data_IF_518690194115
#
_entry.id   IF_518690194115
#
_cell.length_a   1.000
_cell.length_b   1.000
_cell.length_c   1.000
_cell.angle_alpha   90.00
_cell.angle_beta   90.00
_cell.angle_gamma   90.00
#
_symmetry.space_group_name_H-M   'P 1'
#
loop_
_entity.id
_entity.type
_entity.pdbx_description
1 polymer ?
#
# COMPACT_ATOMS: atom_id res chain seq x y z
N UNK A 1 10.57 -45.91 -46.42
CA UNK A 1 9.77 -44.76 -45.56
C UNK A 1 10.99 -44.77 -44.35
N UNK A 2 11.72 -43.63 -44.32
CA UNK A 2 12.63 -43.33 -42.90
C UNK A 2 11.64 -41.92 -42.39
N UNK A 3 11.47 -42.01 -40.85
CA UNK A 3 10.63 -42.03 -40.27
C UNK A 3 11.52 -40.54 -39.08
N UNK A 4 11.78 -39.30 -39.53
CA UNK A 4 11.79 -37.98 -39.18
C UNK A 4 11.51 -37.97 -37.89
N UNK A 5 12.08 -38.70 -36.57
CA UNK A 5 12.03 -38.09 -35.43
C UNK A 5 12.13 -36.51 -35.37
N UNK A 6 11.20 -35.82 -34.99
CA UNK A 6 11.20 -34.28 -34.59
C UNK A 6 11.80 -34.34 -32.87
N UNK A 7 12.91 -34.27 -33.00
CA UNK A 7 13.38 -33.70 -31.44
C UNK A 7 12.67 -32.49 -31.00
N UNK A 8 12.23 -32.65 -30.20
CA UNK A 8 11.35 -31.24 -29.22
C UNK A 8 12.09 -31.22 -28.20
N UNK A 9 12.72 -29.50 -28.12
CA UNK A 9 13.69 -28.91 -27.57
C UNK A 9 13.12 -29.31 -26.14
N UNK A 10 14.43 -29.21 -25.17
CA UNK A 10 14.05 -29.47 -24.02
C UNK A 10 13.94 -28.35 -23.45
N UNK A 11 13.38 -27.96 -22.18
CA UNK A 11 12.69 -26.86 -21.31
C UNK A 11 14.70 -26.40 -20.83
N UNK A 12 14.51 -25.30 -21.80
CA UNK A 12 15.67 -24.33 -20.65
C UNK A 12 15.60 -23.82 -19.60
N UNK A 13 16.49 -23.92 -18.39
CA UNK A 13 16.07 -23.88 -17.25
C UNK A 13 16.11 -22.34 -16.99
N UNK A 14 14.91 -22.61 -16.09
CA UNK A 14 14.00 -20.68 -15.38
C UNK A 14 15.63 -20.21 -14.80
N UNK A 15 16.03 -18.98 -15.64
CA UNK A 15 17.10 -17.85 -14.99
C UNK A 15 17.05 -17.80 -13.49
N UNK A 16 17.12 -18.08 -12.02
CA UNK A 16 16.42 -17.51 -10.69
C UNK A 16 16.96 -16.20 -11.19
N UNK A 17 15.93 -15.08 -10.59
CA UNK A 17 16.13 -14.05 -11.04
C UNK A 17 17.61 -13.38 -9.54
N UNK A 18 18.39 -12.52 -9.62
CA UNK A 18 18.87 -12.06 -8.92
C UNK A 18 18.42 -11.35 -8.39
N UNK A 19 18.86 -11.12 -6.78
CA UNK A 19 18.63 -9.74 -5.82
C UNK A 19 18.99 -8.32 -6.90
N UNK A 20 19.57 -7.86 -8.09
CA UNK A 20 19.96 -6.92 -8.49
C UNK A 20 18.98 -6.42 -9.54
N UNK A 21 18.70 -8.01 -10.13
CA UNK A 21 17.56 -8.06 -11.02
C UNK A 21 16.05 -7.51 -10.88
N UNK A 22 15.84 -8.11 -9.49
CA UNK A 22 14.80 -7.59 -9.25
C UNK A 22 14.40 -6.18 -8.40
N UNK A 23 15.82 -5.71 -7.98
CA UNK A 23 15.97 -4.12 -8.04
C UNK A 23 15.83 -3.06 -9.16
N UNK A 24 16.64 -3.71 -9.93
CA UNK A 24 16.48 -3.00 -11.23
C UNK A 24 15.05 -3.46 -11.70
N UNK A 25 13.95 -4.18 -11.94
CA UNK A 25 12.99 -4.59 -12.20
C UNK A 25 12.05 -4.09 -11.78
N UNK A 26 11.84 -3.95 -10.34
CA UNK A 26 11.15 -2.66 -9.88
C UNK A 26 11.12 -1.33 -9.69
N UNK A 27 12.41 -1.18 -10.25
CA UNK A 27 12.59 0.28 -10.25
C UNK A 27 12.39 1.08 -11.86
N UNK A 28 12.52 0.12 -12.67
CA UNK A 28 11.65 0.58 -13.97
C UNK A 28 9.98 0.10 -13.94
N UNK A 29 9.55 -0.44 -13.01
CA UNK A 29 8.01 -0.73 -12.89
C UNK A 29 7.63 0.49 -12.13
N UNK A 30 8.33 0.77 -11.06
CA UNK A 30 7.54 2.10 -10.53
C UNK A 30 7.52 3.47 -11.32
N UNK A 31 8.16 3.75 -12.12
CA UNK A 31 8.25 4.97 -13.00
C UNK A 31 7.17 4.85 -14.50
N UNK A 32 7.07 3.14 -14.39
CA UNK A 32 5.72 3.13 -15.38
C UNK A 32 4.49 3.39 -14.73
N UNK A 33 4.25 2.39 -13.53
CA UNK A 33 3.12 2.58 -12.81
C UNK A 33 2.57 3.98 -11.92
N UNK A 34 3.59 4.94 -11.69
CA UNK A 34 3.55 5.86 -11.28
C UNK A 34 2.56 7.00 -12.32
N UNK A 35 3.54 7.01 -13.82
CA UNK A 35 2.68 7.46 -14.56
C UNK A 35 1.15 7.02 -14.83
N UNK A 36 1.22 5.81 -14.96
CA UNK A 36 -0.55 4.93 -15.05
C UNK A 36 -1.15 5.84 -14.07
N UNK A 37 -0.98 5.72 -12.99
CA UNK A 37 -1.54 6.23 -11.87
C UNK A 37 -1.97 7.94 -12.00
N UNK A 38 -0.84 8.52 -12.30
CA UNK A 38 -1.29 10.47 -12.44
C UNK A 38 -1.87 10.08 -13.76
N UNK A 39 -1.80 9.54 -14.98
CA UNK A 39 -2.39 9.84 -16.01
C UNK A 39 -4.45 9.19 -15.70
N UNK A 40 -4.13 8.03 -14.75
CA UNK A 40 -6.09 7.82 -14.44
C UNK A 40 -6.53 8.67 -13.41
N UNK A 41 -5.22 9.32 -12.56
CA UNK A 41 -6.44 10.57 -11.63
C UNK A 41 -6.40 11.54 -12.53
N UNK A 42 -5.93 12.13 -13.24
CA UNK A 42 -5.89 13.04 -14.07
C UNK A 42 -6.95 12.94 -15.27
N UNK A 43 -7.20 11.94 -14.99
CA UNK A 43 -8.66 11.68 -16.11
C UNK A 43 -9.80 11.08 -15.17
N UNK A 44 -9.66 11.31 -14.22
CA UNK A 44 -11.09 11.21 -13.19
C UNK A 44 -12.19 12.47 -13.45
N UNK A 45 -13.78 12.07 -13.07
CA UNK A 45 -14.29 12.79 -13.30
C UNK A 45 -14.17 13.73 -11.61
N UNK A 46 -14.38 15.09 -11.55
CA UNK A 46 -14.14 15.84 -10.83
C UNK A 46 -15.35 15.29 -9.10
N UNK A 47 -15.96 15.17 -9.57
CA UNK A 47 -17.24 14.20 -8.42
C UNK A 47 -16.70 12.76 -7.99
N UNK A 48 -16.27 11.87 -9.01
CA UNK A 48 -15.95 10.86 -9.18
C UNK A 48 -14.11 10.49 -8.33
N UNK A 49 -13.79 11.56 -7.97
CA UNK A 49 -12.66 12.15 -7.32
C UNK A 49 -13.01 12.00 -6.03
N UNK A 50 -14.24 12.96 -5.98
CA UNK A 50 -14.38 13.87 -4.49
C UNK A 50 -14.98 12.56 -3.75
N UNK A 51 -15.48 11.89 -4.03
CA UNK A 51 -16.52 10.98 -3.47
C UNK A 51 -15.47 9.44 -3.56
N UNK A 52 -14.28 9.33 -3.73
CA UNK A 52 -13.49 8.00 -3.80
C UNK A 52 -13.17 8.24 -2.30
N UNK A 53 -12.97 6.43 -1.61
CA UNK A 53 -12.52 6.74 -0.27
C UNK A 53 -13.04 7.59 0.84
N UNK A 54 -14.38 7.59 1.00
CA UNK A 54 -14.99 8.11 1.79
C UNK A 54 -15.56 7.55 2.54
N UNK A 55 -16.06 5.95 2.11
CA UNK A 55 -16.57 5.39 2.59
C UNK A 55 -15.87 3.40 3.29
N UNK A 56 -16.06 3.01 4.06
CA UNK A 56 -15.62 1.99 4.42
C UNK A 56 -16.48 0.50 4.45
N UNK A 57 -16.25 -0.41 2.90
CA UNK A 57 -16.83 -1.40 2.40
C UNK A 57 -17.19 -2.00 3.97
N UNK A 58 -18.23 -2.79 4.02
CA UNK A 58 -18.73 -3.40 5.17
C UNK A 58 -17.68 -4.60 5.50
N UNK A 59 -17.33 -5.78 4.43
CA UNK A 59 -16.16 -6.41 5.05
C UNK A 59 -15.17 -5.60 5.58
N UNK A 60 -14.73 -4.53 5.15
CA UNK A 60 -13.88 -4.12 6.17
C UNK A 60 -13.69 -3.52 7.05
N UNK A 61 -15.36 -3.24 7.52
CA UNK A 61 -15.62 -2.41 8.51
C UNK A 61 -16.32 -3.43 9.51
N UNK A 62 -16.05 -4.54 9.50
CA UNK A 62 -15.97 -6.04 9.75
C UNK A 62 -14.54 -6.17 10.68
N UNK A 63 -14.11 -6.11 9.65
CA UNK A 63 -12.35 -6.65 9.97
C UNK A 63 -11.89 -5.70 11.18
N UNK A 64 -12.13 -4.16 11.27
CA UNK A 64 -12.21 -3.33 11.89
C UNK A 64 -12.72 -3.14 12.89
N UNK A 65 -13.67 -3.84 13.40
CA UNK A 65 -14.51 -4.09 14.79
C UNK A 65 -13.26 -4.05 15.92
N UNK A 66 -12.21 -5.39 15.24
CA UNK A 66 -11.36 -5.55 16.59
C UNK A 66 -10.15 -4.49 16.88
N UNK A 67 -10.04 -3.69 15.94
CA UNK A 67 -8.75 -2.52 15.99
C UNK A 67 -9.57 -1.85 16.63
N UNK A 68 -8.53 -1.24 17.73
CA UNK A 68 -8.95 0.08 18.72
C UNK A 68 -8.12 1.19 18.09
N UNK A 69 -7.17 1.15 17.56
CA UNK A 69 -6.00 2.52 17.12
C UNK A 69 -5.51 1.99 15.29
N UNK A 70 -6.27 2.99 14.31
CA UNK A 70 -5.85 2.57 13.07
C UNK A 70 -4.86 3.88 12.57
N UNK A 71 -3.87 3.13 11.31
CA UNK A 71 -2.81 4.52 11.16
C UNK A 71 -3.17 5.04 9.68
N UNK A 72 -3.59 5.82 9.91
CA UNK A 72 -3.75 6.54 8.11
C UNK A 72 -2.40 6.80 7.12
N UNK A 73 -2.75 7.64 6.23
CA UNK A 73 -1.35 8.47 5.96
C UNK A 73 -2.28 9.74 5.02
N UNK A 74 -1.61 10.89 5.02
CA UNK A 74 -1.49 12.29 4.27
C UNK A 74 -1.19 12.11 2.72
N UNK A 75 -2.10 12.05 2.03
CA UNK A 75 -1.88 11.35 0.29
C UNK A 75 -0.83 12.26 -0.43
N UNK A 76 0.14 11.72 -0.75
CA UNK A 76 1.21 12.61 -1.95
C UNK A 76 0.49 12.49 -2.70
N UNK A 77 0.57 14.28 -4.24
CA UNK A 77 -0.02 13.80 -5.18
C UNK A 77 -0.97 13.28 -5.82
N UNK A 78 -0.84 12.48 -6.55
CA UNK A 78 -1.88 11.25 -7.09
C UNK A 78 -2.14 10.23 -6.19
N UNK A 79 -1.64 9.97 -4.92
CA UNK A 79 -1.65 9.19 -4.18
C UNK A 79 -3.80 8.92 -3.63
N UNK A 80 -4.25 7.69 -3.83
CA UNK A 80 -4.98 7.61 -3.20
C UNK A 80 -5.69 8.08 -1.50
N UNK A 81 -6.27 9.27 -1.37
CA UNK A 81 -7.02 9.78 -0.82
C UNK A 81 -7.21 9.30 0.80
N UNK A 82 -6.28 8.09 1.39
CA UNK A 82 -6.42 7.24 2.28
C UNK A 82 -7.19 8.46 3.54
N UNK A 83 -7.07 9.73 3.68
CA UNK A 83 -7.09 10.69 5.08
C UNK A 83 -8.85 10.49 5.02
N UNK A 84 -9.48 10.25 3.79
CA UNK A 84 -10.65 10.97 3.86
C UNK A 84 -11.58 9.82 4.20
N UNK A 85 -11.15 8.74 4.98
CA UNK A 85 -11.56 7.73 5.60
C UNK A 85 -11.46 7.94 7.27
N UNK A 86 -11.06 8.79 7.56
CA UNK A 86 -10.83 9.31 8.72
C UNK A 86 -12.18 9.88 9.59
N UNK A 87 -13.12 10.20 9.04
CA UNK A 87 -14.25 10.40 9.56
C UNK A 87 -14.91 9.49 9.76
N UNK A 88 -15.28 8.75 8.93
CA UNK A 88 -15.86 6.86 8.65
C UNK A 88 -15.53 6.33 10.13
N UNK A 89 -14.14 6.27 10.52
CA UNK A 89 -13.31 5.37 11.33
C UNK A 89 -13.47 6.12 12.53
N UNK A 90 -13.13 7.36 12.97
CA UNK A 90 -13.71 7.99 13.77
C UNK A 90 -15.54 7.84 14.34
N UNK A 91 -16.34 8.15 13.27
CA UNK A 91 -17.77 7.63 13.77
C UNK A 91 -17.83 5.84 14.36
N UNK A 92 -16.89 5.11 14.00
CA UNK A 92 -16.95 3.57 14.88
C UNK A 92 -15.92 3.57 15.84
N UNK A 93 -15.82 4.61 16.34
CA UNK A 93 -14.78 4.81 17.88
C UNK A 93 -13.61 4.54 17.37
N UNK A 94 -13.10 4.92 16.15
CA UNK A 94 -11.22 4.54 16.65
C UNK A 94 -10.20 5.82 16.71
N UNK A 95 -9.24 5.34 17.16
CA UNK A 95 -8.09 6.52 17.80
C UNK A 95 -7.10 6.31 16.20
N UNK A 96 -6.80 7.51 15.67
CA UNK A 96 -6.49 7.97 14.37
C UNK A 96 -4.59 7.87 14.69
N UNK A 97 -3.92 7.46 14.36
CA UNK A 97 -2.67 7.90 13.90
C UNK A 97 -2.16 7.98 12.47
N UNK A 98 -1.07 9.01 12.16
CA UNK A 98 -0.08 9.19 11.02
C UNK A 98 1.47 8.86 11.32
N UNK A 99 1.53 8.12 9.99
CA UNK A 99 3.47 7.54 10.11
C UNK A 99 4.32 9.09 10.60
N UNK A 100 5.32 8.97 11.00
CA UNK A 100 6.26 10.26 11.76
C UNK A 100 7.54 9.35 10.89
N UNK A 101 8.31 10.23 10.00
CA UNK A 101 9.62 9.68 9.70
C UNK A 101 10.52 9.98 10.67
N UNK A 102 11.56 8.95 11.26
CA UNK A 102 12.36 9.43 12.11
C UNK A 102 14.05 9.68 11.47
N UNK A 103 14.09 9.13 10.59
CA UNK A 103 15.40 9.03 9.67
C UNK A 103 15.61 8.54 8.01
N UNK A 104 16.48 8.93 7.84
CA UNK A 104 16.80 7.89 5.90
C UNK A 104 17.07 6.76 6.05
N UNK A 105 17.21 5.95 7.31
CA UNK A 105 17.19 4.37 7.10
C UNK A 105 15.72 3.62 7.14
N UNK A 106 14.88 4.29 7.62
CA UNK A 106 13.82 4.13 7.10
C UNK A 106 12.67 3.59 8.44
N UNK A 107 13.33 4.21 9.70
CA UNK A 107 13.05 4.41 10.80
C UNK A 107 11.14 5.28 10.81
N UNK A 108 10.45 4.92 11.40
CA UNK A 108 8.84 5.29 11.13
C UNK A 108 8.21 4.85 12.46
N UNK A 109 7.94 6.09 13.10
CA UNK A 109 6.75 5.50 14.06
C UNK A 109 5.57 6.07 13.71
N UNK A 110 4.61 5.44 14.60
CA UNK A 110 2.88 6.57 14.00
C UNK A 110 2.83 7.54 15.37
N UNK A 111 2.11 8.26 15.04
CA UNK A 111 1.86 9.67 15.88
C UNK A 111 0.28 9.79 16.47
N UNK A 112 0.00 9.71 17.34
CA UNK A 112 -1.57 10.37 17.21
C UNK A 112 -2.07 11.79 16.59
N UNK A 113 -3.20 11.58 16.09
CA UNK A 113 -3.60 12.67 14.89
C UNK A 113 -5.72 12.47 14.87
N UNK A 114 -5.54 13.64 14.79
CA UNK A 114 -7.44 13.68 14.29
C UNK A 114 -7.50 14.75 13.37
N UNK A 115 -8.89 14.61 12.38
CA UNK A 115 -8.93 15.91 12.14
C UNK A 115 -8.88 17.14 12.19
N UNK A 116 -8.04 17.96 11.34
CA UNK A 116 -7.74 19.62 12.39
C UNK A 116 -6.68 19.19 12.99
N UNK A 117 -5.95 18.55 13.50
CA UNK A 117 -4.86 18.30 13.78
C UNK A 117 -3.49 19.25 13.02
N UNK A 118 -2.65 20.02 13.68
CA UNK A 118 -1.46 20.67 12.85
C UNK A 118 -0.52 19.78 12.29
N UNK A 119 0.09 19.90 11.10
CA UNK A 119 0.45 18.95 10.68
C UNK A 119 2.27 19.46 9.82
N UNK A 120 3.16 19.16 10.38
CA UNK A 120 4.53 19.28 10.33
C UNK A 120 5.33 18.81 8.72
N UNK A 121 5.88 19.77 7.83
CA UNK A 121 6.52 19.22 6.92
C UNK A 121 7.40 18.42 7.52
N UNK A 122 7.16 16.83 6.80
CA UNK A 122 8.47 15.66 7.13
C UNK A 122 9.32 15.76 5.65
N UNK A 123 10.06 14.66 5.91
CA UNK A 123 10.63 13.64 4.61
C UNK A 123 10.03 13.99 3.29
N UNK A 124 10.74 13.74 2.38
CA UNK A 124 10.10 13.57 0.74
C UNK A 124 8.67 14.39 0.67
N UNK A 125 8.17 15.36 1.27
CA UNK A 125 7.19 15.75 0.96
C UNK A 125 5.71 15.64 1.54
N UNK A 126 6.47 14.48 2.82
CA UNK A 126 5.15 13.90 3.98
C UNK A 126 4.73 14.93 4.41
N UNK A 127 3.62 14.91 5.13
CA UNK A 127 2.89 15.98 5.85
C UNK A 127 2.79 14.66 7.32
N UNK A 128 3.08 14.86 8.53
CA UNK A 128 3.00 14.17 10.05
C UNK A 128 2.61 14.97 11.45
N UNK A 129 2.34 14.41 12.51
CA UNK A 129 1.75 15.03 13.28
C UNK A 129 3.62 15.47 14.01
N UNK A 130 3.55 16.70 14.56
CA UNK A 130 4.28 16.67 15.44
C UNK A 130 5.40 15.98 16.38
N UNK A 131 6.68 16.18 16.89
CA UNK A 131 6.77 15.13 18.08
C UNK A 131 6.08 15.30 19.39
N UNK A 132 6.10 16.09 19.78
CA UNK A 132 4.97 16.25 20.86
C UNK A 132 3.24 15.55 20.60
N UNK A 133 2.86 14.86 19.70
CA UNK A 133 1.78 14.06 19.67
C UNK A 133 2.44 12.72 20.25
N UNK A 134 1.17 11.90 20.96
CA UNK A 134 1.63 10.52 21.41
C UNK A 134 2.33 9.53 20.04
N UNK A 135 2.83 8.56 20.50
CA UNK A 135 3.44 7.61 20.00
C UNK A 135 2.16 6.30 20.18
N UNK A 136 1.88 5.70 19.14
CA UNK A 136 0.94 5.18 19.01
C UNK A 136 1.48 3.71 18.27
N UNK A 137 0.67 2.38 18.94
CA UNK A 137 0.80 1.46 18.14
C UNK A 137 -0.29 0.86 17.48
N UNK A 138 -0.73 0.96 16.04
CA UNK A 138 -1.84 0.79 15.46
C UNK A 138 -2.08 -0.87 15.10
N UNK A 139 -3.62 -1.36 15.91
CA UNK A 139 -3.92 -2.55 15.21
C UNK A 139 -4.31 -2.94 13.59
N UNK A 140 -4.16 -1.84 12.54
CA UNK A 140 -4.46 -1.54 11.67
C UNK A 140 -3.68 -0.71 10.73
N UNK A 141 -3.45 -1.06 9.44
CA UNK A 141 -2.27 0.36 8.98
C UNK A 141 -2.66 -0.09 7.46
N UNK A 142 -3.00 1.62 7.15
CA UNK A 142 -3.53 1.49 5.96
C UNK A 142 -2.06 2.18 5.10
N UNK A 143 -1.86 1.07 4.16
CA UNK A 143 -0.14 1.79 3.13
C UNK A 143 -0.78 2.56 2.08
N UNK A 144 0.01 3.48 1.71
CA UNK A 144 -0.66 3.51 0.00
C UNK A 144 1.02 2.46 -1.15
N UNK A 145 0.89 2.51 -1.64
CA UNK A 145 0.98 1.56 -2.90
C UNK A 145 1.16 2.44 -4.25
N UNK A 146 1.81 1.22 -4.77
CA UNK A 146 2.16 2.09 -6.67
C UNK A 146 1.24 1.09 -7.45
N UNK A 147 1.71 -0.38 -6.73
CA UNK A 147 0.98 -1.53 -7.70
C UNK A 147 0.72 -2.70 -6.48
N UNK A 148 -0.43 -3.29 -6.55
CA UNK A 148 -0.95 -4.53 -6.16
C UNK A 148 -1.00 -5.55 -7.13
N UNK A 149 -0.81 -6.99 -6.47
CA UNK A 149 -1.34 -7.92 -7.25
C UNK A 149 -2.20 -9.11 -6.56
N UNK A 150 -2.80 -10.12 -7.43
CA UNK A 150 -3.79 -11.37 -6.95
C UNK A 150 -3.04 -11.90 -5.60
N UNK A 151 -2.18 -11.79 -5.66
CA UNK A 151 -1.28 -13.04 -4.07
C UNK A 151 -0.67 -11.79 -2.82
N UNK A 152 -1.50 -10.45 -3.22
CA UNK A 152 -1.37 -9.47 -2.07
C UNK A 152 -0.13 -8.72 -2.09
N UNK A 153 0.78 -8.89 -2.90
CA UNK A 153 2.49 -8.51 -2.99
C UNK A 153 2.06 -7.11 -3.17
N UNK A 154 3.08 -6.39 -2.30
CA UNK A 154 3.26 -4.60 -2.77
C UNK A 154 4.05 -4.07 -3.58
N UNK A 155 3.93 -3.53 -4.27
CA UNK A 155 5.22 -2.70 -4.34
C UNK A 155 5.04 -1.07 -4.10
N UNK A 156 5.83 -0.78 -3.26
CA UNK A 156 5.86 0.67 -3.01
C UNK A 156 7.08 2.03 -3.58
N UNK A 157 7.01 2.67 -2.80
CA UNK A 157 8.17 4.29 -3.70
C UNK A 157 9.40 3.48 -3.59
N UNK A 158 9.52 2.52 -2.68
CA UNK A 158 11.59 1.85 -2.81
C UNK A 158 12.19 2.04 -1.01
N UNK A 159 10.79 2.69 -0.64
CA UNK A 159 11.64 3.38 0.62
C UNK A 159 11.99 2.50 1.87
N UNK A 160 10.81 1.01 1.40
CA UNK A 160 10.37 -0.01 2.59
C UNK A 160 10.17 0.42 4.46
N UNK A 161 10.02 1.85 4.42
CA UNK A 161 9.04 2.49 5.68
C UNK A 161 7.97 1.55 5.80
N UNK A 162 7.15 0.86 4.99
CA UNK A 162 5.69 -0.21 5.24
C UNK A 162 6.49 -1.27 5.99
N UNK A 163 7.03 -1.92 5.12
CA UNK A 163 7.88 -3.20 5.23
C UNK A 163 8.40 -3.32 6.66
N UNK A 164 9.13 -2.47 6.62
CA UNK A 164 9.74 -2.10 8.33
C UNK A 164 8.28 -2.05 9.60
N UNK A 165 7.40 -1.40 8.99
CA UNK A 165 6.83 -0.86 9.94
C UNK A 165 5.14 -2.30 10.36
N UNK A 166 5.25 -2.77 9.20
CA UNK A 166 4.46 -4.40 9.44
C UNK A 166 5.63 -5.25 10.07
N UNK A 167 6.72 -5.58 9.39
CA UNK A 167 7.56 -6.40 10.47
C UNK A 167 7.60 -5.81 12.22
N UNK A 168 7.50 -4.81 12.59
CA UNK A 168 7.34 -4.23 13.71
C UNK A 168 6.27 -4.39 14.59
N UNK A 169 5.29 -4.08 13.87
CA UNK A 169 3.46 -4.44 14.09
C UNK A 169 2.89 -5.51 13.38
N UNK A 170 3.74 -6.66 13.71
CA UNK A 170 3.07 -8.28 12.88
C UNK A 170 1.84 -8.75 12.91
N UNK A 171 0.89 -8.28 14.39
CA UNK A 171 -0.69 -8.16 14.67
C UNK A 171 -1.46 -7.29 13.63
N UNK A 172 -1.20 -6.25 13.58
CA UNK A 172 -1.97 -5.18 12.71
C UNK A 172 -2.18 -6.11 11.28
N UNK A 173 -3.43 -5.40 10.80
CA UNK A 173 -4.41 -5.90 9.71
C UNK A 173 -3.74 -4.89 8.81
N UNK A 174 -3.16 -5.33 7.60
CA UNK A 174 -1.97 -5.02 6.70
C UNK A 174 -3.24 -4.32 5.60
N UNK A 175 -3.58 -3.00 5.26
CA UNK A 175 -4.74 -2.45 4.18
C UNK A 175 -3.68 -1.68 3.11
N UNK A 176 -3.66 -2.29 2.19
CA UNK A 176 -3.42 -1.64 0.82
C UNK A 176 -4.09 -0.52 0.59
N UNK A 177 -3.81 0.59 0.09
CA UNK A 177 -4.98 2.05 -0.42
C UNK A 177 -3.99 1.95 -1.50
N UNK A 178 -5.28 2.21 -2.50
CA UNK A 178 -4.55 2.48 -4.14
C UNK A 178 -5.74 2.92 -5.30
N UNK A 179 -5.76 3.56 -6.12
CA UNK A 179 -6.67 3.37 -7.25
C UNK A 179 -6.62 1.84 -8.29
N UNK A 180 -7.66 1.78 -8.65
CA UNK A 180 -7.95 0.14 -9.34
C UNK A 180 -6.87 -0.03 -10.33
N UNK A 181 -6.61 1.33 -11.04
CA UNK A 181 -5.49 1.19 -12.35
C UNK A 181 -4.27 0.28 -11.74
N UNK A 182 -4.46 0.32 -10.45
CA UNK A 182 -2.58 0.10 -9.88
C UNK A 182 -2.60 -1.46 -9.57
N UNK A 183 -3.87 -2.23 -10.18
CA UNK A 183 -3.81 -3.62 -9.77
C UNK A 183 -2.85 -4.05 -11.52
N UNK A 184 -1.66 -5.06 -10.82
CA UNK A 184 -0.66 -5.84 -11.63
C UNK A 184 -1.16 -6.99 -11.76
N UNK A 185 -0.88 -7.89 -12.85
CA UNK A 185 -1.01 -9.30 -12.87
C UNK A 185 -0.17 -10.32 -11.84
N UNK A 186 0.92 -9.74 -11.89
CA UNK A 186 2.39 -9.95 -10.93
C UNK A 186 3.07 -9.05 -10.86
N UNK A 187 3.76 -9.21 -9.81
CA UNK A 187 4.75 -8.09 -8.83
C UNK A 187 6.03 -8.73 -8.42
N UNK A 188 7.08 -8.65 -8.90
CA UNK A 188 8.79 -8.90 -8.38
C UNK A 188 8.11 -8.50 -6.84
N UNK A 189 8.94 -9.98 -6.28
CA UNK A 189 8.54 -9.64 -4.51
C UNK A 189 9.92 -10.49 -3.85
N UNK A 190 10.27 -9.80 -3.26
CA UNK A 190 11.53 -10.11 -2.30
C UNK A 190 10.96 -10.97 -1.01
N UNK A 191 12.30 -12.08 -0.66
CA UNK A 191 11.74 -12.53 0.72
C UNK A 191 11.99 -12.18 1.60
N UNK A 192 11.25 -10.77 2.49
CA UNK A 192 11.01 -9.70 3.43
C UNK A 192 9.93 -8.73 2.77
N UNK A 193 9.40 -9.06 1.79
CA UNK A 193 8.45 -8.12 1.38
C UNK A 193 6.96 -9.11 2.27
N UNK A 194 6.37 -8.31 3.03
CA UNK A 194 5.00 -8.56 3.42
C UNK A 194 4.22 -8.28 3.19
N UNK A 195 3.12 -9.30 2.48
CA UNK A 195 1.61 -9.27 2.06
C UNK A 195 0.69 -8.94 3.10
N UNK A 196 -0.33 -7.79 1.83
CA UNK A 196 -1.06 -7.11 2.44
C UNK A 196 -2.16 -8.31 2.71
N UNK A 197 -3.19 -7.98 3.37
CA UNK A 197 -4.49 -8.54 4.05
C UNK A 197 -5.53 -8.41 3.16
N UNK A 198 -5.48 -7.19 2.78
CA UNK A 198 -6.34 -6.31 1.75
C UNK A 198 -6.06 -5.50 0.54
N UNK A 199 -6.34 -4.82 -0.03
CA UNK A 199 -6.39 -3.69 -0.46
C UNK A 199 -7.60 -2.58 -1.30
N UNK A 200 -7.93 -1.49 -0.69
CA UNK A 200 -9.04 -1.18 -0.43
C UNK A 200 -8.36 -0.28 -1.99
N UNK A 201 -9.57 -0.02 -3.06
CA UNK A 201 -9.51 1.03 -4.05
C UNK A 201 -11.07 1.62 -4.17
N UNK A 202 -11.32 2.51 -5.57
CA UNK A 202 -12.24 3.53 -5.23
C UNK A 202 -13.61 2.46 -5.67
N UNK A 203 -12.77 1.10 -5.85
CA UNK A 203 -13.99 0.39 -6.31
C UNK A 203 -14.55 -0.84 -5.36
N UNK A 204 -14.13 -1.25 -4.95
CA UNK A 204 -13.77 -2.36 -3.94
C UNK A 204 -12.70 -2.92 -3.23
N UNK A 205 -13.41 -3.73 -2.14
CA UNK A 205 -11.99 -4.27 -1.14
C UNK A 205 -11.83 -5.57 -1.89
N UNK A 206 -10.32 -5.32 -2.31
CA UNK A 206 -9.45 -6.70 -2.86
C UNK A 206 -8.98 -7.68 -1.50
N UNK A 207 -9.26 -8.52 -1.60
CA UNK A 207 -8.69 -9.99 -0.66
C UNK A 207 -7.86 -10.49 -1.11
N UNK A 208 -7.30 -11.46 -0.93
CA UNK A 208 -5.96 -12.54 -1.66
C UNK A 208 -6.69 -13.52 -1.21
N UNK A 209 -6.61 -14.68 -2.54
CA UNK A 209 -7.30 -16.09 -2.68
C UNK A 209 -6.75 -16.60 -1.33
N UNK A 210 -7.55 -16.93 -0.63
CA UNK A 210 -7.32 -18.02 0.49
C UNK A 210 -6.71 -19.61 -0.33
N UNK A 211 -5.53 -19.70 0.01
CA UNK A 211 -4.58 -20.91 -0.50
C UNK A 211 -5.46 -22.15 0.06
#
# INVERSE_FOLDING_TARGET
FRQTTKMVPSPQPTRRLTVEDILTEKSALRLQLRATRTAFVAGLDAMAHRLAFRALPSPLRERLNRCGTVALYIPLDDEAPADRLAEALIAQGKKLCLPHVIDRMGTMEFRAWSPGDPLIEGRFGTRSPGTSAEICDPDAIFAPLLAFDGAMTRLGQGGGYYDRAFARHERALRIGVGWSVQQADTLPCDPWDLPLDCVLTERSLIEGVSA
#
